data_IF_417317459178
#
_entry.id   IF_417317459178
#
_cell.length_a   1.000
_cell.length_b   1.000
_cell.length_c   1.000
_cell.angle_alpha   90.00
_cell.angle_beta   90.00
_cell.angle_gamma   90.00
#
_symmetry.space_group_name_H-M   'P 1'
#
loop_
_entity.id
_entity.type
_entity.pdbx_description
1 polymer ?
#
# COMPACT_ATOMS: atom_id res chain seq x y z
N UNK A 1 5.07 2.60 -1.58
CA UNK A 1 4.60 1.48 -2.07
C UNK A 1 4.52 0.34 -1.94
N UNK A 2 6.00 -0.52 -1.18
CA UNK A 2 5.69 -1.53 -0.43
C UNK A 2 3.99 -2.41 0.22
N UNK A 3 3.72 -1.21 1.10
CA UNK A 3 2.21 -1.37 1.21
C UNK A 3 1.37 -1.34 0.58
N UNK A 4 1.17 -1.12 -0.26
CA UNK A 4 0.45 -0.42 -1.17
C UNK A 4 0.01 -1.93 -2.31
N UNK A 5 0.96 -1.99 -2.42
CA UNK A 5 1.53 -3.69 -3.08
C UNK A 5 0.89 -5.25 -1.88
N UNK A 6 1.23 -4.69 -0.70
CA UNK A 6 0.86 -6.04 0.02
C UNK A 6 -0.15 -5.85 0.63
N UNK A 7 -1.22 -4.93 0.18
CA UNK A 7 -2.73 -4.80 0.54
C UNK A 7 -3.62 -5.89 0.52
N UNK A 8 -3.83 -7.05 1.22
CA UNK A 8 -5.11 -7.89 1.23
C UNK A 8 -6.30 -7.52 1.30
N UNK A 9 -7.53 -7.95 0.41
CA UNK A 9 -9.17 -7.63 0.43
C UNK A 9 -9.24 -8.07 2.12
N UNK A 10 -8.78 -9.05 3.02
CA UNK A 10 -8.97 -9.48 4.62
C UNK A 10 -8.59 -7.66 5.26
N UNK A 11 -7.82 -7.04 4.54
CA UNK A 11 -7.14 -5.61 5.53
C UNK A 11 -7.99 -4.13 4.95
N UNK A 12 -9.50 -4.80 3.94
CA UNK A 12 -10.02 -3.23 3.53
C UNK A 12 -11.56 -3.58 3.81
N UNK A 13 -12.22 -2.33 4.50
CA UNK A 13 -13.53 -2.26 4.79
C UNK A 13 -14.19 -1.50 4.03
N UNK A 14 -14.44 -1.82 2.81
CA UNK A 14 -15.45 -1.13 1.74
C UNK A 14 -17.21 -1.78 1.86
N UNK A 15 -17.88 -2.23 2.99
CA UNK A 15 -18.89 -2.72 3.28
C UNK A 15 -19.90 -1.65 2.88
N UNK A 16 -21.20 -2.11 2.03
CA UNK A 16 -22.34 -0.89 1.85
C UNK A 16 -22.85 -0.05 3.43
N UNK A 17 -22.58 -1.01 4.37
CA UNK A 17 -22.95 -0.31 5.52
C UNK A 17 -21.74 0.68 6.06
N UNK A 18 -20.61 0.43 6.12
CA UNK A 18 -19.36 1.14 6.32
C UNK A 18 -19.01 2.15 5.10
N UNK A 19 -19.45 2.16 4.31
CA UNK A 19 -19.51 3.00 2.97
C UNK A 19 -21.11 4.02 3.48
N UNK A 20 -21.89 4.18 3.74
CA UNK A 20 -22.81 4.42 4.41
C UNK A 20 -22.48 5.61 5.35
N UNK A 21 -21.87 5.35 6.25
CA UNK A 21 -21.19 5.78 7.86
C UNK A 21 -20.37 6.27 7.60
N UNK A 22 -19.51 6.48 6.47
CA UNK A 22 -18.14 7.06 6.19
C UNK A 22 -16.92 6.68 7.33
N UNK A 23 -17.19 5.02 7.51
CA UNK A 23 -15.99 4.69 8.04
C UNK A 23 -15.32 3.59 7.45
N UNK A 24 -15.35 3.97 5.81
CA UNK A 24 -14.15 2.50 5.35
C UNK A 24 -13.14 2.69 5.58
N UNK A 25 -11.90 2.32 5.38
CA UNK A 25 -10.57 2.09 6.10
C UNK A 25 -9.99 0.58 5.21
N UNK A 26 -8.63 0.78 4.63
CA UNK A 26 -7.50 -0.18 5.03
C UNK A 26 -7.01 -0.45 6.29
N UNK A 27 -5.95 -1.80 6.53
CA UNK A 27 -5.45 -1.91 7.62
C UNK A 27 -4.38 -1.96 7.12
N UNK A 28 -3.18 -1.42 7.12
CA UNK A 28 -1.57 -1.62 6.80
C UNK A 28 -0.81 -2.53 8.32
N UNK A 29 -0.75 -3.97 7.17
CA UNK A 29 0.04 -4.82 8.04
C UNK A 29 0.78 -5.89 7.60
N UNK A 30 1.36 -5.80 5.70
CA UNK A 30 1.44 -6.54 5.45
C UNK A 30 2.32 -5.40 4.20
N UNK A 31 3.87 -6.03 4.01
CA UNK A 31 4.10 -5.26 2.50
C UNK A 31 5.00 -5.99 1.57
N UNK A 32 5.01 -5.53 0.70
CA UNK A 32 5.57 -6.86 -0.43
C UNK A 32 6.81 -6.03 -0.59
N UNK A 33 8.16 -6.64 -0.51
CA UNK A 33 9.58 -6.34 -0.67
C UNK A 33 9.72 -7.39 -1.53
N UNK A 34 11.42 -6.80 -2.59
CA UNK A 34 11.65 -7.42 -3.11
C UNK A 34 13.10 -8.00 -2.63
N UNK A 35 13.80 -8.94 -2.55
CA UNK A 35 14.81 -9.24 -1.67
C UNK A 35 15.75 -10.13 -2.59
N UNK A 36 16.85 -10.72 -2.34
CA UNK A 36 17.72 -11.87 -2.76
C UNK A 36 17.16 -13.36 -2.32
N UNK A 37 17.74 -14.09 -3.24
CA UNK A 37 17.40 -15.38 -2.64
C UNK A 37 17.85 -15.87 -1.62
N UNK A 38 19.37 -15.29 -1.63
CA UNK A 38 19.89 -15.78 -0.32
C UNK A 38 19.48 -15.15 1.32
N UNK A 39 19.09 -13.50 0.82
CA UNK A 39 18.50 -12.88 1.52
C UNK A 39 17.11 -13.73 2.56
N UNK A 40 16.53 -14.48 1.66
CA UNK A 40 15.38 -15.26 1.66
C UNK A 40 15.33 -16.28 3.09
N UNK A 41 16.52 -17.27 2.67
CA UNK A 41 17.01 -18.07 4.16
C UNK A 41 17.48 -17.46 5.14
N UNK A 42 18.19 -15.98 5.09
CA UNK A 42 18.52 -14.95 6.50
C UNK A 42 17.17 -14.53 7.08
N UNK A 43 16.35 -14.28 6.15
CA UNK A 43 15.14 -13.49 6.67
C UNK A 43 14.18 -14.45 7.52
N UNK A 44 14.20 -14.05 9.11
CA UNK A 44 13.57 -14.88 10.08
C UNK A 44 12.17 -15.41 9.56
N UNK A 45 12.06 -16.33 9.27
CA UNK A 45 10.96 -17.28 8.98
C UNK A 45 9.65 -16.52 9.76
N UNK A 46 9.71 -16.28 10.63
CA UNK A 46 8.25 -15.65 11.19
C UNK A 46 8.15 -13.81 10.58
N UNK A 47 8.64 -12.92 9.56
CA UNK A 47 8.64 -12.30 8.71
C UNK A 47 7.70 -12.42 7.72
N UNK A 48 7.99 -13.49 6.97
CA UNK A 48 7.72 -13.70 5.68
C UNK A 48 6.36 -14.51 5.66
N UNK A 49 5.41 -14.06 5.31
CA UNK A 49 3.69 -14.46 4.87
C UNK A 49 4.21 -15.67 3.66
N UNK A 50 4.61 -15.13 2.46
CA UNK A 50 4.38 -15.62 1.27
C UNK A 50 5.46 -15.34 0.41
N UNK A 51 6.27 -16.01 -0.39
CA UNK A 51 7.04 -16.11 -1.33
C UNK A 51 6.32 -15.99 -2.82
N UNK A 52 6.48 -15.20 -3.70
CA UNK A 52 5.33 -14.93 -4.92
C UNK A 52 6.28 -16.16 -6.17
N UNK A 53 5.83 -16.68 -6.42
CA UNK A 53 6.21 -17.23 -8.07
C UNK A 53 7.35 -16.51 -8.67
N UNK A 54 8.57 -16.70 -9.22
CA UNK A 54 9.60 -15.75 -10.12
C UNK A 54 9.17 -16.56 -11.81
N UNK A 55 8.61 -15.14 -12.05
CA UNK A 55 8.46 -15.19 -13.54
C UNK A 55 9.93 -15.48 -14.75
N UNK A 56 10.94 -15.42 -14.08
CA UNK A 56 11.90 -15.77 -14.50
C UNK A 56 12.95 -17.01 -13.96
N UNK A 57 13.31 -17.58 -14.65
CA UNK A 57 14.19 -18.81 -13.83
C UNK A 57 15.35 -18.35 -13.20
N UNK A 58 15.97 -17.80 -13.61
CA UNK A 58 17.17 -17.24 -13.45
C UNK A 58 17.12 -15.99 -12.46
N UNK A 59 16.34 -15.52 -11.92
CA UNK A 59 16.11 -14.30 -11.01
C UNK A 59 16.45 -14.64 -9.82
N UNK A 60 18.12 -13.46 -9.32
CA UNK A 60 18.64 -13.48 -8.18
C UNK A 60 17.97 -13.07 -7.50
N UNK A 61 17.11 -12.35 -7.44
CA UNK A 61 15.50 -11.63 -6.49
C UNK A 61 14.42 -12.15 -6.55
N UNK A 62 13.78 -12.43 -5.38
CA UNK A 62 12.16 -13.10 -5.39
C UNK A 62 11.13 -11.78 -4.77
N UNK A 63 10.13 -11.57 -4.90
CA UNK A 63 9.47 -11.01 -3.91
C UNK A 63 8.79 -11.99 -2.76
N UNK A 64 8.29 -11.34 -1.56
CA UNK A 64 8.21 -11.29 -0.55
C UNK A 64 6.86 -10.72 -0.07
N UNK A 65 5.85 -11.17 0.47
CA UNK A 65 4.75 -10.80 1.20
C UNK A 65 5.24 -10.72 2.51
N UNK A 66 5.17 -9.91 3.31
CA UNK A 66 5.69 -10.10 4.95
C UNK A 66 5.44 -8.73 5.81
N UNK A 67 5.49 -9.13 7.08
CA UNK A 67 4.95 -8.66 8.09
C UNK A 67 5.90 -6.66 8.00
N UNK A 68 5.40 -5.84 8.58
CA UNK A 68 6.37 -4.61 9.05
C UNK A 68 7.31 -5.05 9.96
N UNK A 69 8.72 -4.11 9.82
CA UNK A 69 9.32 -4.58 10.78
C UNK A 69 9.48 -4.05 12.12
N UNK A 70 8.26 -3.31 12.23
CA UNK A 70 8.11 -2.77 13.30
C UNK A 70 6.06 -2.50 13.91
N UNK A 71 5.89 -2.58 15.09
CA UNK A 71 4.45 -2.76 15.61
C UNK A 71 4.09 -1.44 15.04
N UNK A 72 4.35 -0.78 15.25
CA UNK A 72 4.31 0.81 15.26
C UNK A 72 4.02 1.34 13.61
N UNK A 73 4.48 0.09 12.70
CA UNK A 73 3.85 0.39 11.18
C UNK A 73 2.82 -0.34 10.98
N UNK A 74 1.81 -1.19 11.77
CA UNK A 74 0.44 -1.75 11.37
C UNK A 74 -1.05 -0.36 11.80
N UNK A 75 -1.48 0.14 11.43
CA UNK A 75 -2.57 0.97 11.40
C UNK A 75 -3.58 1.24 10.14
N UNK A 76 -4.75 1.65 11.09
CA UNK A 76 -6.02 1.85 10.26
C UNK A 76 -5.69 2.99 9.62
N UNK A 77 -5.93 3.08 8.63
CA UNK A 77 -6.33 4.34 7.08
C UNK A 77 -7.72 4.60 6.74
N UNK A 78 -8.53 5.47 7.55
CA UNK A 78 -9.95 5.92 6.96
C UNK A 78 -9.64 6.31 5.44
N UNK A 79 -10.03 6.09 4.41
CA UNK A 79 -10.17 6.50 3.51
C UNK A 79 -11.66 6.87 2.58
N UNK A 80 -11.83 8.12 1.83
CA UNK A 80 -12.79 8.77 1.59
C UNK A 80 -13.39 7.73 0.68
N UNK A 81 -15.17 8.30 0.60
CA UNK A 81 -16.21 7.58 -0.30
C UNK A 81 -15.43 7.05 -1.51
N UNK A 82 -15.12 7.88 -2.46
CA UNK A 82 -14.83 7.71 -3.57
C UNK A 82 -13.85 6.71 -3.81
N UNK A 83 -12.63 7.08 -2.92
CA UNK A 83 -11.27 5.61 -3.12
C UNK A 83 -12.61 4.09 -2.84
N UNK A 84 -12.76 4.30 -1.93
CA UNK A 84 -13.84 2.82 -1.16
C UNK A 84 -14.91 2.59 -2.74
N UNK A 85 -15.38 3.54 -3.45
CA UNK A 85 -16.15 3.33 -4.55
C UNK A 85 -14.58 2.65 -5.58
N UNK A 86 -14.25 3.15 -5.90
CA UNK A 86 -12.51 2.60 -6.42
C UNK A 86 -12.35 0.74 -6.16
N UNK A 87 -12.06 0.87 -5.26
CA UNK A 87 -11.77 -0.50 -4.32
C UNK A 87 -13.00 -1.73 -4.18
N UNK A 88 -14.37 -1.18 -4.42
CA UNK A 88 -15.50 -2.02 -4.90
C UNK A 88 -15.33 -2.61 -6.42
N UNK A 89 -14.73 -1.60 -6.94
CA UNK A 89 -15.35 -1.77 -8.70
C UNK A 89 -13.97 -2.79 -8.92
N UNK A 90 -12.48 -2.50 -8.67
CA UNK A 90 -11.41 -3.03 -8.62
C UNK A 90 -11.50 -5.04 -8.48
N UNK A 91 -12.69 -5.24 -6.89
CA UNK A 91 -13.10 -6.47 -6.45
C UNK A 91 -14.00 -6.72 -6.93
N UNK A 92 -14.56 -6.15 -8.00
CA UNK A 92 -15.71 -6.85 -8.98
C UNK A 92 -14.47 -7.48 -10.03
N UNK A 93 -14.18 -6.70 -10.64
CA UNK A 93 -13.30 -6.93 -11.64
C UNK A 93 -12.44 -7.88 -11.69
N UNK A 94 -11.82 -8.13 -10.32
CA UNK A 94 -11.19 -9.10 -10.38
C UNK A 94 -11.81 -10.61 -9.61
N UNK A 95 -12.72 -10.53 -9.32
CA UNK A 95 -13.68 -11.73 -9.04
C UNK A 95 -14.05 -11.97 -10.37
N UNK A 96 -14.89 -11.26 -11.53
CA UNK A 96 -15.12 -11.40 -12.77
C UNK A 96 -13.84 -12.25 -13.97
N UNK A 97 -12.22 -11.51 -13.59
CA UNK A 97 -11.20 -12.52 -13.70
C UNK A 97 -11.28 -13.88 -13.16
N UNK A 98 -11.46 -13.61 -12.06
CA UNK A 98 -10.87 -15.18 -11.19
C UNK A 98 -12.04 -16.18 -11.99
N UNK A 99 -13.60 -15.91 -12.33
CA UNK A 99 -14.39 -16.95 -12.56
C UNK A 99 -14.37 -17.05 -14.48
N UNK A 100 -13.33 -16.37 -14.89
CA UNK A 100 -12.78 -15.94 -16.51
C UNK A 100 -11.59 -17.11 -16.62
N UNK A 101 -10.54 -17.06 -15.49
CA UNK A 101 -9.35 -17.80 -15.66
C UNK A 101 -9.33 -19.12 -14.93
N UNK A 102 -10.39 -19.04 -13.78
CA UNK A 102 -10.21 -20.30 -13.43
C UNK A 102 -9.06 -20.72 -12.38
N UNK A 103 -8.67 -22.05 -13.08
CA UNK A 103 -7.35 -22.54 -12.08
C UNK A 103 -5.97 -21.63 -12.57
N UNK A 104 -5.96 -20.88 -13.86
CA UNK A 104 -4.69 -19.54 -14.22
C UNK A 104 -4.68 -18.75 -13.55
N UNK A 105 -5.47 -18.29 -12.53
CA UNK A 105 -5.78 -17.43 -11.32
C UNK A 105 -5.13 -17.77 -10.54
N UNK A 106 -4.31 -17.03 -9.88
CA UNK A 106 -3.35 -17.37 -8.59
C UNK A 106 -3.51 -16.36 -7.91
N UNK A 107 -4.22 -16.62 -7.20
CA UNK A 107 -5.41 -15.83 -5.76
C UNK A 107 -4.18 -16.24 -4.51
N UNK A 108 -3.66 -14.60 -4.55
CA UNK A 108 -2.78 -14.31 -2.94
C UNK A 108 -3.87 -13.16 -2.77
N UNK A 109 -5.00 -12.70 -2.65
CA UNK A 109 -6.02 -11.90 -1.66
C UNK A 109 -5.39 -10.49 -2.09
N UNK A 110 -4.25 -10.27 -2.81
CA UNK A 110 -4.29 -9.36 -3.12
C UNK A 110 -5.04 -7.66 -3.60
N UNK A 111 -5.32 -6.51 -3.39
CA UNK A 111 -5.63 -5.46 -4.32
C UNK A 111 -4.93 -5.14 -5.22
N UNK A 112 -3.79 -4.92 -5.29
CA UNK A 112 -2.95 -4.50 -6.19
C UNK A 112 -2.80 -5.74 -7.09
N UNK A 113 -3.32 -6.33 -7.70
CA UNK A 113 -2.76 -7.87 -8.59
C UNK A 113 -3.08 -7.38 -10.17
N UNK A 114 -2.10 -8.23 -10.56
CA UNK A 114 -2.03 -8.68 -12.48
C UNK A 114 -3.58 -8.98 -12.55
N UNK A 115 -3.54 -8.86 -13.91
CA UNK A 115 -4.82 -10.03 -14.95
C UNK A 115 -4.80 -11.59 -13.91
N UNK A 116 -3.68 -12.08 -13.89
CA UNK A 116 -3.14 -13.13 -13.26
C UNK A 116 -3.04 -13.14 -12.15
N UNK A 117 -3.50 -12.41 -11.01
CA UNK A 117 -3.46 -12.40 -9.56
C UNK A 117 -2.29 -12.06 -8.94
N UNK A 118 -1.07 -12.14 -9.27
CA UNK A 118 0.38 -11.98 -9.35
C UNK A 118 0.12 -10.55 -8.61
N UNK A 119 1.11 -10.15 -7.96
CA UNK A 119 1.58 -8.68 -7.39
C UNK A 119 2.15 -8.36 -8.55
N UNK A 120 1.30 -6.66 -8.46
CA UNK A 120 1.94 -6.08 -9.32
C UNK A 120 3.47 -5.43 -9.27
N UNK A 121 3.95 -5.13 -10.38
CA UNK A 121 5.78 -4.42 -10.05
C UNK A 121 5.66 -3.00 -9.29
N UNK A 122 6.84 -2.67 -8.68
CA UNK A 122 6.53 -1.19 -8.15
C UNK A 122 7.22 -0.54 -9.71
N UNK A 123 7.67 -1.24 -10.26
CA UNK A 123 8.26 -0.38 -11.36
C UNK A 123 6.37 0.26 -11.95
N UNK A 124 5.63 -0.29 -12.79
CA UNK A 124 4.71 -0.22 -13.38
C UNK A 124 4.05 0.73 -12.49
N UNK A 125 4.11 0.80 -11.29
CA UNK A 125 2.90 1.91 -10.35
C UNK A 125 3.85 3.27 -10.68
N UNK A 126 4.84 3.19 -10.43
CA UNK A 126 6.09 4.13 -10.90
C UNK A 126 5.77 4.98 -12.44
N UNK A 127 5.97 4.10 -13.46
CA UNK A 127 5.30 4.52 -14.92
C UNK A 127 4.05 5.72 -15.07
N UNK A 128 3.01 4.22 -14.04
CA UNK A 128 1.34 4.76 -14.63
C UNK A 128 1.44 6.33 -13.73
N UNK A 129 2.08 6.43 -12.32
CA UNK A 129 2.32 7.68 -12.16
C UNK A 129 2.84 8.84 -12.93
N UNK A 130 3.99 8.75 -13.53
CA UNK A 130 4.88 9.41 -14.44
C UNK A 130 3.72 10.03 -15.48
N UNK A 131 3.09 9.02 -16.20
CA UNK A 131 2.34 9.32 -16.70
C UNK A 131 1.30 10.28 -16.96
N UNK A 132 0.34 10.20 -15.63
CA UNK A 132 -0.52 10.74 -15.11
C UNK A 132 -0.11 12.00 -14.95
N UNK A 133 1.32 12.17 -14.55
CA UNK A 133 2.00 13.48 -14.31
C UNK A 133 2.28 14.59 -15.62
N UNK A 134 2.86 13.84 -16.83
CA UNK A 134 2.65 14.15 -17.83
C UNK A 134 1.45 14.19 -18.61
N UNK A 135 1.29 13.76 -18.82
CA UNK A 135 -0.62 14.05 -19.32
C UNK A 135 -1.08 15.24 -18.48
N UNK A 136 -0.89 15.49 -17.16
CA UNK A 136 -2.28 16.37 -16.20
C UNK A 136 -0.88 17.52 -16.41
N UNK A 137 0.14 17.77 -17.03
CA UNK A 137 1.51 18.81 -16.97
C UNK A 137 1.74 19.18 -15.03
N UNK A 138 1.34 18.20 -14.10
CA UNK A 138 1.12 18.19 -13.30
C UNK A 138 3.06 18.45 -12.50
N UNK A 139 3.12 19.29 -11.28
CA UNK A 139 4.80 18.98 -11.05
C UNK A 139 5.34 17.61 -10.83
N UNK A 140 6.71 17.24 -11.28
CA UNK A 140 7.42 16.15 -11.21
C UNK A 140 7.68 15.93 -9.57
N UNK A 141 6.90 14.60 -9.06
CA UNK A 141 7.13 14.44 -7.87
C UNK A 141 6.91 12.76 -7.49
N UNK A 142 7.46 12.00 -6.35
CA UNK A 142 7.52 10.71 -6.54
C UNK A 142 6.57 10.59 -5.80
N UNK A 143 6.41 9.10 -4.92
CA UNK A 143 5.89 8.87 -4.49
C UNK A 143 5.85 9.00 -3.18
N UNK A 144 6.88 9.03 -2.23
CA UNK A 144 7.31 9.32 -0.98
C UNK A 144 7.42 10.74 -0.76
N UNK A 145 6.74 12.00 -1.84
CA UNK A 145 6.68 13.32 -1.93
C UNK A 145 5.07 13.29 -1.68
N UNK A 146 4.00 12.31 -2.20
CA UNK A 146 3.22 12.35 -1.40
C UNK A 146 2.68 11.73 -0.30
N UNK A 147 3.45 10.96 0.62
CA UNK A 147 3.68 10.96 2.12
C UNK A 147 3.72 12.03 2.79
N UNK A 148 4.57 12.95 1.88
CA UNK A 148 4.85 14.17 3.17
C UNK A 148 3.75 14.90 2.77
N UNK A 149 3.44 15.49 1.12
CA UNK A 149 2.00 16.28 1.62
C UNK A 149 1.10 15.98 1.99
N UNK A 150 0.71 14.61 2.47
CA UNK A 150 0.16 13.97 3.26
C UNK A 150 -0.01 14.03 4.71
N UNK A 151 1.51 14.21 5.34
CA UNK A 151 1.21 14.16 6.81
C UNK A 151 1.37 15.77 6.68
N UNK A 152 1.87 16.85 5.94
CA UNK A 152 1.71 18.28 5.89
C UNK A 152 0.04 18.83 5.70
N UNK A 153 -0.93 17.96 5.09
CA UNK A 153 -1.95 18.95 5.01
C UNK A 153 -2.58 18.41 6.20
N UNK A 154 -2.54 17.28 6.79
CA UNK A 154 -2.84 16.31 7.82
C UNK A 154 -2.49 17.81 9.58
N UNK A 155 -1.06 17.93 9.50
CA UNK A 155 -0.65 18.86 10.41
C UNK A 155 -1.79 20.20 10.83
N UNK A 156 -1.77 20.82 9.37
CA UNK A 156 -2.60 21.93 9.15
C UNK A 156 -3.93 21.28 9.04
N UNK A 157 -4.56 20.36 9.18
CA UNK A 157 -6.22 20.19 8.86
C UNK A 157 -6.47 20.19 11.17
N UNK A 158 -5.16 19.60 11.46
CA UNK A 158 -5.22 19.38 13.11
C UNK A 158 -4.93 20.09 14.00
N UNK A 159 -4.42 21.65 13.47
CA UNK A 159 -4.48 22.64 14.19
C UNK A 159 -3.19 22.05 14.60
N UNK A 160 -2.12 21.25 14.08
CA UNK A 160 -0.73 20.50 14.55
C UNK A 160 -0.96 19.68 15.50
N UNK A 161 -1.99 18.39 15.93
CA UNK A 161 -1.38 17.25 16.83
C UNK A 161 -0.78 16.50 15.52
N UNK A 162 0.72 16.52 16.47
CA UNK A 162 1.48 15.92 16.08
C UNK A 162 1.34 14.16 16.51
N UNK A 163 0.49 13.87 17.45
CA UNK A 163 0.34 12.41 17.85
C UNK A 163 -0.75 11.56 17.06
N UNK A 164 -1.70 12.74 16.70
CA UNK A 164 -2.81 11.72 15.29
C UNK A 164 -2.52 11.40 14.55
N UNK A 165 -1.12 13.05 13.21
CA UNK A 165 -0.94 12.62 12.57
C UNK A 165 0.48 11.14 12.28
N UNK A 166 0.98 11.43 13.57
CA UNK A 166 1.96 9.94 13.53
C UNK A 166 1.12 9.03 13.25
N UNK A 167 0.17 8.53 14.34
CA UNK A 167 -0.74 7.36 14.06
C UNK A 167 -0.87 6.75 12.54
N UNK A 168 -1.81 8.31 11.63
CA UNK A 168 -2.08 7.93 10.68
C UNK A 168 -1.14 8.20 9.70
N UNK A 169 0.47 8.58 9.81
CA UNK A 169 1.27 8.43 8.72
C UNK A 169 1.87 7.07 8.63
N UNK A 170 1.86 6.08 9.93
CA UNK A 170 3.37 5.34 10.60
C UNK A 170 4.33 5.84 10.35
N UNK A 171 4.72 6.78 10.97
CA UNK A 171 6.27 6.72 11.63
C UNK A 171 6.12 6.31 13.20
N UNK A 172 7.45 5.51 13.31
CA UNK A 172 7.60 5.40 14.37
C UNK A 172 8.27 6.01 15.73
N UNK A 173 8.55 7.24 15.21
CA UNK A 173 8.98 8.33 16.62
C UNK A 173 7.90 9.86 16.39
N UNK A 174 7.44 10.32 16.89
CA UNK A 174 6.89 11.75 16.77
C UNK A 174 7.79 12.95 16.28
N UNK A 175 9.08 12.81 16.81
CA UNK A 175 10.42 13.76 16.44
C UNK A 175 10.68 13.67 14.67
N UNK A 176 10.21 12.70 14.45
CA UNK A 176 10.31 12.70 12.69
C UNK A 176 9.01 13.51 12.40
N UNK A 177 8.07 13.18 12.44
CA UNK A 177 7.30 14.42 12.20
C UNK A 177 7.23 15.50 12.37
N UNK A 178 7.96 16.40 13.66
CA UNK A 178 8.26 17.31 14.62
C UNK A 178 9.72 17.93 13.58
N UNK A 179 10.54 17.26 13.62
CA UNK A 179 12.11 17.56 12.33
C UNK A 179 11.40 17.77 11.49
N UNK A 180 10.89 17.05 10.61
CA UNK A 180 10.51 17.16 8.90
C UNK A 180 9.60 18.09 8.79
N UNK A 181 8.43 18.68 9.74
CA UNK A 181 7.17 19.35 9.46
C UNK A 181 7.01 20.22 10.31
N UNK A 182 7.81 20.64 11.59
CA UNK A 182 7.44 21.85 12.94
C UNK A 182 7.52 23.04 12.58
N UNK A 183 8.30 23.62 11.35
CA UNK A 183 8.11 24.58 11.09
C UNK A 183 6.99 24.77 9.86
N UNK A 184 5.66 23.92 10.03
CA UNK A 184 4.73 24.49 9.33
C UNK A 184 3.35 25.08 9.71
N UNK A 185 3.35 24.91 11.30
CA UNK A 185 3.09 24.89 12.52
C UNK A 185 2.98 26.23 12.76
N UNK A 186 3.81 27.43 12.37
CA UNK A 186 4.41 28.35 12.91
C UNK A 186 4.00 29.70 11.72
#
# INVERSE_FOLDING_TARGET
IGELLGLTWDCVDVSEEAIAENRTYIFINKQVERVSRNAVDELDAKEVILIFPSQKKNNKTVRVLKTPKTDTSERKVYIPKFVAQILVDIKKEQNELKDILGSEYQDYNLVMATTFGLPIEDSYLRDQMQKVIDEQGLPDVVFHSLRHTSVTYKLKLSGGDIKAVQGDSGHAQADMVTEAYGHIID
#
